data_IF_878581282501
#
_entry.id   IF_878581282501
#
_cell.length_a   1.000
_cell.length_b   1.000
_cell.length_c   1.000
_cell.angle_alpha   90.00
_cell.angle_beta   90.00
_cell.angle_gamma   90.00
#
_symmetry.space_group_name_H-M   'P 1'
#
loop_
_entity.id
_entity.type
_entity.pdbx_description
1 polymer ?
#
# COMPACT_ATOMS: atom_id res chain seq x y z
N UNK A 1 20.04 14.88 -30.62
CA UNK A 1 19.47 13.38 -30.36
C UNK A 1 20.01 12.90 -29.00
N UNK A 2 21.45 12.76 -28.37
CA UNK A 2 21.63 12.30 -26.79
C UNK A 2 20.67 12.71 -25.79
N UNK A 3 20.13 13.90 -26.02
CA UNK A 3 19.39 14.14 -24.87
C UNK A 3 18.18 13.25 -24.92
N UNK A 4 17.32 12.96 -26.35
CA UNK A 4 16.36 12.75 -26.52
C UNK A 4 16.71 10.68 -25.90
N UNK A 5 17.72 10.18 -25.98
CA UNK A 5 17.78 8.77 -25.63
C UNK A 5 18.10 9.13 -24.26
N UNK A 6 18.58 9.70 -23.19
CA UNK A 6 18.90 9.87 -22.28
C UNK A 6 17.66 9.65 -21.20
N UNK A 7 16.82 10.15 -21.95
CA UNK A 7 15.61 11.09 -21.73
C UNK A 7 14.63 9.27 -21.66
N UNK A 8 14.79 8.63 -22.66
CA UNK A 8 13.84 6.91 -22.93
C UNK A 8 14.92 6.37 -21.56
N UNK A 9 16.33 6.14 -21.86
CA UNK A 9 16.69 5.50 -20.74
C UNK A 9 16.43 5.65 -19.53
N UNK A 10 16.38 7.04 -18.86
CA UNK A 10 15.35 7.33 -17.40
C UNK A 10 14.41 6.30 -17.45
N UNK A 11 13.27 6.95 -18.00
CA UNK A 11 12.09 5.91 -18.34
C UNK A 11 12.35 4.91 -18.08
N UNK A 12 12.75 4.18 -19.28
CA UNK A 12 13.16 2.70 -18.90
C UNK A 12 13.35 2.15 -17.52
N UNK A 13 14.19 2.90 -17.06
CA UNK A 13 15.19 2.55 -15.49
C UNK A 13 13.56 2.96 -14.63
N UNK A 14 12.75 4.19 -14.59
CA UNK A 14 11.94 4.03 -13.91
C UNK A 14 10.86 3.58 -14.19
N UNK A 15 10.39 2.83 -15.20
CA UNK A 15 9.11 1.60 -15.61
C UNK A 15 9.67 0.55 -15.07
N UNK A 16 10.96 0.08 -14.72
CA UNK A 16 11.34 -0.93 -14.46
C UNK A 16 11.36 -1.02 -13.14
N UNK A 17 11.90 -0.35 -12.39
CA UNK A 17 11.58 -0.04 -10.91
C UNK A 17 10.04 -0.13 -10.44
N UNK A 18 9.16 0.54 -10.98
CA UNK A 18 8.05 0.74 -11.26
C UNK A 18 7.61 -0.90 -11.03
N UNK A 19 7.83 -1.41 -12.18
CA UNK A 19 7.01 -3.10 -12.28
C UNK A 19 8.06 -3.61 -10.67
N UNK A 20 9.45 -3.55 -10.45
CA UNK A 20 9.48 -4.50 -9.56
C UNK A 20 8.99 -4.06 -8.12
N UNK A 21 8.15 -2.78 -7.93
CA UNK A 21 8.04 -2.44 -6.88
C UNK A 21 6.05 -3.11 -6.52
N UNK A 22 5.99 -2.88 -7.97
CA UNK A 22 4.45 -3.51 -7.94
C UNK A 22 4.10 -5.23 -8.32
N UNK A 23 5.35 -5.94 -7.99
CA UNK A 23 5.36 -7.03 -8.21
C UNK A 23 4.90 -7.81 -6.07
N UNK A 24 5.19 -7.05 -5.42
CA UNK A 24 4.79 -7.76 -4.04
C UNK A 24 3.20 -7.39 -3.69
N UNK A 25 2.98 -6.18 -4.52
CA UNK A 25 1.36 -5.52 -4.05
C UNK A 25 0.69 -6.74 -5.05
N UNK A 26 1.08 -7.10 -6.47
CA UNK A 26 0.13 -7.66 -7.06
C UNK A 26 -0.31 -9.30 -6.23
N UNK A 27 0.65 -9.89 -6.01
CA UNK A 27 0.93 -10.40 -4.63
C UNK A 27 0.27 -10.55 -3.40
N UNK A 28 -0.19 -9.51 -2.95
CA UNK A 28 -1.40 -9.03 -1.62
C UNK A 28 -2.33 -9.11 -2.53
N UNK A 29 -3.00 -8.77 -3.57
CA UNK A 29 -3.89 -8.49 -3.87
C UNK A 29 -4.80 -10.00 -4.30
N UNK A 30 -3.61 -10.81 -4.91
CA UNK A 30 -3.95 -11.91 -5.43
C UNK A 30 -4.55 -12.92 -4.00
N UNK A 31 -3.01 -12.87 -2.98
CA UNK A 31 -3.63 -13.83 -2.14
C UNK A 31 -5.09 -13.25 -1.06
N UNK A 32 -5.20 -11.66 -1.10
CA UNK A 32 -6.39 -11.35 -0.19
C UNK A 32 -7.76 -11.88 -1.32
N UNK A 33 -7.45 -12.23 -2.25
CA UNK A 33 -8.55 -12.81 -3.19
C UNK A 33 -9.08 -14.30 -3.41
N UNK A 34 -7.98 -15.39 -2.35
CA UNK A 34 -7.88 -16.89 -2.44
C UNK A 34 -8.76 -17.08 -0.81
N UNK A 35 -9.50 -18.27 -0.94
CA UNK A 35 -10.27 -18.70 0.17
C UNK A 35 -9.10 -18.96 1.41
N UNK A 36 -8.24 -19.02 1.87
CA UNK A 36 -7.37 -19.45 2.69
C UNK A 36 -6.21 -18.34 3.02
N UNK A 37 -6.79 -17.04 3.91
CA UNK A 37 -5.97 -15.77 4.90
C UNK A 37 -4.62 -16.81 5.26
N UNK A 38 -4.64 -17.68 6.03
CA UNK A 38 -3.75 -18.11 6.91
C UNK A 38 -3.28 -18.76 6.51
N UNK A 39 -3.15 -19.50 5.29
CA UNK A 39 -2.41 -20.47 4.47
C UNK A 39 -1.44 -19.52 3.68
N UNK A 40 -0.16 -18.91 3.51
CA UNK A 40 0.31 -18.75 2.49
C UNK A 40 0.81 -19.79 1.46
N UNK A 41 0.42 -19.21 0.32
CA UNK A 41 0.31 -20.33 -0.95
C UNK A 41 2.10 -20.41 -1.09
N UNK A 42 2.33 -21.74 -0.93
CA UNK A 42 3.53 -22.27 -0.99
C UNK A 42 4.55 -21.49 -2.64
N UNK A 43 3.84 -21.16 -3.21
CA UNK A 43 4.21 -20.74 -4.75
C UNK A 43 3.76 -19.07 -4.35
N UNK A 44 4.34 -18.22 -4.76
CA UNK A 44 3.95 -16.60 -4.92
C UNK A 44 2.95 -16.53 -6.42
N UNK A 45 0.98 -16.48 -6.46
CA UNK A 45 0.32 -16.17 -7.43
C UNK A 45 0.48 -14.34 -7.78
N UNK A 46 0.53 -14.57 -9.01
CA UNK A 46 0.74 -13.18 -9.55
C UNK A 46 -0.62 -12.53 -9.77
N UNK A 47 -1.35 -13.79 -10.27
CA UNK A 47 -3.02 -13.74 -10.69
C UNK A 47 -3.97 -14.79 -10.01
N UNK A 48 -5.03 -14.45 -9.89
CA UNK A 48 -6.08 -15.56 -8.77
C UNK A 48 -6.14 -16.19 -9.89
N UNK A 49 -6.37 -17.95 -9.61
CA UNK A 49 -7.32 -18.95 -10.65
C UNK A 49 -8.41 -18.75 -10.20
N UNK A 50 -9.12 -18.12 -8.96
CA UNK A 50 -10.69 -17.86 -8.80
C UNK A 50 -10.32 -16.48 -7.45
N UNK A 51 -11.61 -16.23 -8.32
CA UNK A 51 -11.82 -14.71 -7.47
C UNK A 51 -12.42 -14.69 -5.87
N UNK A 52 -12.01 -14.90 -5.02
CA UNK A 52 -12.97 -15.42 -3.91
C UNK A 52 -13.12 -14.21 -2.86
N UNK A 53 -14.20 -13.43 -2.84
CA UNK A 53 -14.41 -12.26 -2.04
C UNK A 53 -14.89 -12.31 -0.36
N UNK A 54 -15.31 -13.60 -0.07
CA UNK A 54 -15.30 -14.06 1.32
C UNK A 54 -14.36 -13.48 2.55
N UNK A 55 -13.14 -13.50 2.16
CA UNK A 55 -12.14 -12.99 3.10
C UNK A 55 -12.23 -11.34 3.42
N UNK A 56 -12.74 -10.29 2.49
CA UNK A 56 -13.47 -9.30 3.05
C UNK A 56 -14.45 -9.42 3.67
N UNK A 57 -15.37 -10.13 3.61
CA UNK A 57 -16.30 -10.24 4.58
C UNK A 57 -16.24 -10.59 5.83
N UNK A 58 -15.63 -11.75 5.83
CA UNK A 58 -15.08 -12.70 7.04
C UNK A 58 -14.17 -11.61 7.86
N UNK A 59 -13.23 -10.42 7.66
CA UNK A 59 -12.55 -9.41 8.04
C UNK A 59 -13.43 -8.61 8.29
N UNK A 60 -14.56 -8.35 8.18
CA UNK A 60 -15.41 -7.33 9.02
C UNK A 60 -17.03 -7.88 9.98
N UNK A 61 -17.06 -8.75 9.53
CA UNK A 61 -17.91 -9.93 10.35
C UNK A 61 -16.86 -10.63 11.66
N UNK A 62 -15.70 -10.67 11.67
CA UNK A 62 -14.65 -11.29 12.41
C UNK A 62 -14.66 -10.56 13.87
N UNK A 63 -13.48 -10.74 14.08
CA UNK A 63 -13.25 -9.80 15.33
C UNK A 63 -13.05 -8.03 14.81
N UNK A 64 -12.71 -7.16 16.32
CA UNK A 64 -13.60 -6.08 16.01
C UNK A 64 -12.65 -4.99 14.84
N UNK A 65 -12.77 -5.35 13.92
CA UNK A 65 -11.80 -4.90 12.79
C UNK A 65 -12.55 -3.10 12.37
N UNK A 66 -13.65 -2.89 12.59
CA UNK A 66 -14.63 -1.84 12.66
C UNK A 66 -13.23 -0.77 13.73
N UNK A 67 -13.22 -1.15 14.62
CA UNK A 67 -12.74 -0.45 15.85
C UNK A 67 -11.17 -0.45 15.62
N UNK A 68 -10.52 -1.13 15.21
CA UNK A 68 -9.09 -1.43 14.93
C UNK A 68 -8.87 -0.32 13.76
N UNK A 69 -9.49 -0.29 12.63
CA UNK A 69 -9.94 0.59 11.78
C UNK A 69 -10.00 2.09 12.31
N UNK A 70 -11.51 2.15 13.08
CA UNK A 70 -10.96 3.88 13.48
C UNK A 70 -10.38 4.36 14.64
N UNK A 71 -9.87 3.55 15.30
CA UNK A 71 -8.55 3.83 16.30
C UNK A 71 -7.52 4.80 15.49
N UNK A 72 -6.77 3.63 14.62
CA UNK A 72 -5.87 4.28 13.30
C UNK A 72 -6.42 5.17 12.79
N UNK A 73 -7.41 5.40 12.51
CA UNK A 73 -7.95 6.53 11.77
C UNK A 73 -7.94 7.81 12.64
N UNK A 74 -8.23 7.85 13.57
CA UNK A 74 -8.56 8.66 14.85
C UNK A 74 -6.67 9.35 15.40
N UNK A 75 -6.05 8.27 15.36
CA UNK A 75 -4.39 8.72 16.06
C UNK A 75 -4.03 9.22 15.10
N UNK A 76 -3.94 8.81 13.59
CA UNK A 76 -3.28 9.52 12.33
C UNK A 76 -3.68 10.91 12.48
N UNK A 77 -4.94 11.13 12.33
CA UNK A 77 -5.40 12.53 11.94
C UNK A 77 -5.22 13.26 12.66
N UNK A 78 -4.64 13.07 14.54
CA UNK A 78 -4.97 13.79 15.82
C UNK A 78 -3.26 14.19 14.91
N UNK A 79 -2.70 12.90 15.21
CA UNK A 79 -1.46 13.18 14.86
C UNK A 79 -0.65 13.74 13.77
N UNK A 80 -1.24 13.83 12.78
CA UNK A 80 -1.41 14.75 11.51
C UNK A 80 -1.93 16.43 11.62
N UNK A 81 -2.44 16.77 12.77
CA UNK A 81 -3.24 18.09 13.20
C UNK A 81 -2.13 18.68 13.36
N UNK A 82 -1.69 17.68 14.70
CA UNK A 82 -0.82 18.18 15.90
C UNK A 82 0.93 18.49 15.29
N UNK A 83 0.99 17.58 14.93
CA UNK A 83 1.97 17.50 13.73
C UNK A 83 2.46 19.07 12.94
N UNK A 84 1.24 18.96 11.98
CA UNK A 84 1.63 20.28 11.01
C UNK A 84 1.46 21.78 11.81
N UNK A 85 0.45 21.92 12.67
CA UNK A 85 0.55 23.24 13.94
C UNK A 85 1.85 23.02 14.60
N UNK A 86 2.34 22.30 14.93
CA UNK A 86 4.24 22.15 15.69
C UNK A 86 5.21 22.72 14.50
N UNK A 87 5.21 21.98 13.62
CA UNK A 87 6.07 21.73 12.72
C UNK A 87 6.01 22.87 11.43
N UNK A 88 5.17 23.71 11.39
CA UNK A 88 4.79 24.77 10.72
C UNK A 88 5.21 26.12 11.82
N UNK A 89 5.12 26.43 13.23
CA UNK A 89 5.06 26.85 13.96
C UNK A 89 6.72 27.10 14.14
N UNK A 90 7.54 25.84 14.07
CA UNK A 90 8.78 26.04 14.52
C UNK A 90 9.44 26.43 12.90
N UNK A 91 9.41 25.54 12.21
CA UNK A 91 9.59 26.60 10.58
C UNK A 91 9.74 27.62 10.58
N UNK A 92 8.81 28.75 10.92
CA UNK A 92 8.59 29.97 11.04
C UNK A 92 9.64 30.49 12.11
N UNK A 93 9.59 29.79 13.08
CA UNK A 93 11.09 30.33 13.75
C UNK A 93 12.23 30.31 13.64
N UNK A 94 12.68 29.30 12.43
CA UNK A 94 14.02 28.97 11.73
C UNK A 94 13.64 29.63 10.60
N UNK A 95 12.79 30.89 10.06
CA UNK A 95 12.93 31.86 9.08
C UNK A 95 12.97 33.37 9.55
#
# INVERSE_FOLDING_TARGET
MKSKLNQILKHLILLFMVILALLPFMNMITTSLIPNAYVLPSEPQIIPKQFYFGNYVAVWEGEDFGRYFLNSVFVTCITTVLTLIIASMSAYGFA
#
